data_IF_697114171078
#
_entry.id   IF_697114171078
#
_cell.length_a   1.000
_cell.length_b   1.000
_cell.length_c   1.000
_cell.angle_alpha   90.00
_cell.angle_beta   90.00
_cell.angle_gamma   90.00
#
_symmetry.space_group_name_H-M   'P 1'
#
loop_
_entity.id
_entity.type
_entity.pdbx_description
1 polymer ?
#
# COMPACT_ATOMS: atom_id res chain seq x y z
N UNK A 1 39.06 31.55 -24.72
CA UNK A 1 39.66 30.69 -23.83
C UNK A 1 38.17 30.16 -22.84
N UNK A 2 38.12 28.30 -23.05
CA UNK A 2 37.08 27.72 -22.56
C UNK A 2 36.42 26.98 -23.35
N UNK A 3 36.80 25.43 -22.87
CA UNK A 3 36.45 24.28 -23.44
C UNK A 3 35.02 24.21 -24.08
N UNK A 4 34.89 23.35 -24.81
CA UNK A 4 33.16 22.66 -24.88
C UNK A 4 32.94 21.46 -24.05
N UNK A 5 32.10 21.93 -22.89
CA UNK A 5 31.47 20.79 -22.43
C UNK A 5 31.33 19.51 -23.07
N UNK A 6 31.49 18.46 -23.07
CA UNK A 6 30.69 16.89 -23.55
C UNK A 6 29.71 16.74 -22.55
N UNK A 7 28.60 15.93 -22.60
CA UNK A 7 27.89 16.08 -22.20
C UNK A 7 27.63 14.25 -21.88
N UNK A 8 28.37 14.22 -20.56
CA UNK A 8 28.79 12.75 -19.92
C UNK A 8 27.26 11.85 -19.87
N UNK A 9 27.23 10.98 -20.60
CA UNK A 9 26.30 10.13 -20.40
C UNK A 9 26.58 9.13 -19.36
N UNK A 10 25.66 8.97 -18.19
CA UNK A 10 25.40 8.10 -17.26
C UNK A 10 24.15 7.80 -17.18
N UNK A 11 23.76 6.60 -17.99
CA UNK A 11 22.06 6.40 -17.37
C UNK A 11 21.47 5.39 -15.98
N UNK A 12 23.07 5.68 -15.28
CA UNK A 12 23.16 4.69 -14.09
C UNK A 12 22.69 5.50 -12.80
N UNK A 13 22.99 6.80 -12.77
CA UNK A 13 22.98 7.34 -11.05
C UNK A 13 21.82 7.80 -10.40
N UNK A 14 20.35 6.72 -10.97
CA UNK A 14 19.47 6.58 -10.05
C UNK A 14 19.26 4.90 -9.67
N UNK A 15 19.78 4.28 -8.86
CA UNK A 15 19.64 3.23 -8.14
C UNK A 15 19.19 3.81 -6.70
N UNK A 16 17.85 4.69 -6.35
CA UNK A 16 17.74 4.72 -5.09
C UNK A 16 18.11 3.53 -4.11
N UNK A 17 19.42 3.90 -3.38
CA UNK A 17 19.17 2.98 -2.07
C UNK A 17 18.71 2.52 -1.65
N UNK A 18 18.34 1.16 -1.45
CA UNK A 18 16.92 0.75 -0.80
C UNK A 18 17.86 0.51 0.24
N UNK A 19 18.73 0.57 0.71
CA UNK A 19 19.55 0.00 1.96
C UNK A 19 19.85 1.25 2.65
N UNK A 20 18.86 2.38 2.87
CA UNK A 20 18.90 3.89 3.73
C UNK A 20 17.50 3.46 4.67
N UNK A 21 16.71 2.33 4.97
CA UNK A 21 15.64 2.43 5.96
C UNK A 21 16.66 2.16 7.22
N UNK A 22 16.88 3.52 7.97
CA UNK A 22 17.50 2.90 9.15
C UNK A 22 17.04 1.80 9.73
N UNK A 23 17.53 1.16 10.01
CA UNK A 23 17.55 -0.27 10.99
C UNK A 23 17.30 0.39 12.38
N UNK A 24 15.63 0.92 12.57
CA UNK A 24 15.56 0.75 13.74
C UNK A 24 15.54 -0.50 14.83
N UNK A 25 16.62 -0.48 16.17
CA UNK A 25 16.22 -1.28 16.86
C UNK A 25 14.76 -1.75 17.09
N UNK A 26 14.09 -2.14 16.64
CA UNK A 26 12.58 -2.78 16.80
C UNK A 26 13.03 -3.73 18.12
N UNK A 27 12.14 -3.24 19.16
CA UNK A 27 12.42 -3.73 20.12
C UNK A 27 11.60 -5.27 19.90
N UNK A 28 12.46 -6.39 20.07
CA UNK A 28 11.76 -7.83 19.43
C UNK A 28 10.91 -7.86 20.55
N UNK A 29 9.66 -7.32 20.96
CA UNK A 29 8.55 -7.76 21.39
C UNK A 29 8.21 -8.76 20.43
N UNK A 30 7.74 -9.80 20.98
CA UNK A 30 6.36 -10.98 19.92
C UNK A 30 5.70 -10.34 19.94
N UNK A 31 5.19 -10.69 18.70
CA UNK A 31 3.84 -10.17 18.11
C UNK A 31 2.36 -10.75 18.42
N UNK A 32 2.03 -10.71 19.43
CA UNK A 32 0.66 -11.75 19.95
C UNK A 32 -0.47 -11.15 18.75
N UNK A 33 -1.42 -12.19 18.98
CA UNK A 33 -2.50 -11.98 18.50
C UNK A 33 -3.67 -13.05 19.45
N UNK A 34 -4.37 -11.88 19.57
CA UNK A 34 -5.83 -12.72 20.99
C UNK A 34 -6.13 -12.87 20.33
N UNK A 35 -6.84 -14.01 20.02
CA UNK A 35 -8.45 -14.10 19.43
C UNK A 35 -9.53 -14.89 20.56
N UNK A 36 -10.38 -13.75 20.54
CA UNK A 36 -11.80 -13.86 21.51
C UNK A 36 -12.80 -14.23 20.65
N UNK A 37 -13.13 -14.02 19.96
CA UNK A 37 -14.06 -15.48 19.23
C UNK A 37 -13.47 -16.35 17.95
N UNK A 38 -14.07 -17.66 18.25
CA UNK A 38 -13.56 -18.47 17.73
C UNK A 38 -14.00 -18.97 16.21
N UNK A 39 -14.79 -18.09 16.02
CA UNK A 39 -15.56 -17.87 14.64
C UNK A 39 -14.58 -17.13 13.64
N UNK A 40 -13.29 -16.43 13.91
CA UNK A 40 -12.14 -16.07 13.38
C UNK A 40 -11.57 -16.92 12.84
N UNK A 41 -11.34 -18.17 13.27
CA UNK A 41 -10.60 -19.83 12.72
C UNK A 41 -11.55 -19.88 11.06
N UNK A 42 -13.02 -20.24 11.43
CA UNK A 42 -13.72 -20.38 10.14
C UNK A 42 -13.58 -18.94 9.09
N UNK A 43 -13.96 -17.76 9.50
CA UNK A 43 -13.84 -16.25 8.96
C UNK A 43 -12.73 -16.74 7.82
N UNK A 44 -11.19 -16.54 8.83
CA UNK A 44 -10.25 -16.63 8.09
C UNK A 44 -9.27 -17.54 6.74
N UNK A 45 -10.53 -18.50 6.98
CA UNK A 45 -10.29 -19.92 6.04
C UNK A 45 -10.61 -19.45 4.92
N UNK A 46 -11.84 -19.31 5.45
CA UNK A 46 -13.14 -19.37 3.67
C UNK A 46 -12.41 -17.72 3.00
N UNK A 47 -12.02 -16.64 3.90
CA UNK A 47 -12.15 -15.42 3.73
C UNK A 47 -10.47 -14.47 3.55
N UNK A 48 -10.01 -15.44 3.57
CA UNK A 48 -8.26 -14.92 3.89
C UNK A 48 -8.04 -13.88 4.59
N UNK A 49 -7.44 -12.88 3.86
CA UNK A 49 -7.27 -11.49 4.08
C UNK A 49 -8.50 -10.48 4.71
N UNK A 50 -9.31 -10.49 3.71
CA UNK A 50 -10.54 -9.85 4.23
C UNK A 50 -11.29 -10.77 5.27
N UNK A 51 -11.24 -12.01 5.94
CA UNK A 51 -11.32 -12.69 7.09
C UNK A 51 -10.78 -12.37 8.39
N UNK A 52 -9.76 -11.78 8.45
CA UNK A 52 -8.65 -11.06 8.65
C UNK A 52 -8.71 -9.72 9.13
N UNK A 53 -9.40 -8.79 8.36
CA UNK A 53 -9.39 -7.48 8.33
C UNK A 53 -10.95 -7.25 9.32
N UNK A 54 -12.11 -8.20 8.86
CA UNK A 54 -13.15 -8.11 9.07
C UNK A 54 -13.15 -8.24 10.57
N UNK A 55 -12.54 -9.55 10.94
CA UNK A 55 -11.84 -10.01 12.27
C UNK A 55 -11.41 -8.87 13.31
N UNK A 56 -10.66 -7.81 12.84
CA UNK A 56 -9.90 -7.11 13.55
C UNK A 56 -11.01 -5.48 13.91
N UNK A 57 -11.84 -5.54 12.46
CA UNK A 57 -12.78 -4.51 12.84
C UNK A 57 -13.74 -5.13 13.73
N UNK A 58 -14.19 -5.98 13.59
CA UNK A 58 -15.63 -6.77 14.58
C UNK A 58 -15.04 -6.64 15.80
N UNK A 59 -13.48 -6.94 16.08
CA UNK A 59 -13.08 -6.85 17.14
C UNK A 59 -12.79 -8.47 18.03
N UNK A 60 -13.46 -9.71 17.03
CA UNK A 60 -12.90 -10.90 17.19
C UNK A 60 -11.80 -11.10 17.48
N UNK A 61 -10.82 -10.56 16.96
CA UNK A 61 -9.22 -10.46 17.03
C UNK A 61 -8.82 -8.93 18.19
N UNK A 62 -7.60 -9.44 18.73
CA UNK A 62 -6.75 -8.04 18.84
C UNK A 62 -5.29 -8.71 18.32
N UNK A 63 -4.03 -7.49 18.05
CA UNK A 63 -2.95 -7.61 17.75
C UNK A 63 -2.15 -6.53 18.16
N UNK A 64 -0.91 -7.21 19.18
CA UNK A 64 -0.32 -5.87 20.02
C UNK A 64 0.51 -4.80 19.08
N UNK A 65 0.87 -5.08 17.94
CA UNK A 65 1.51 -4.02 17.08
C UNK A 65 0.76 -4.17 15.10
N UNK A 66 -0.52 -3.51 15.37
CA UNK A 66 -0.58 -3.94 13.62
C UNK A 66 0.03 -3.71 12.48
N UNK A 67 0.87 -3.08 12.85
CA UNK A 67 2.27 -2.48 11.71
C UNK A 67 3.33 -3.44 11.74
N UNK A 68 3.71 -3.80 12.93
CA UNK A 68 4.58 -5.16 12.69
C UNK A 68 4.01 -6.42 12.20
N UNK A 69 2.78 -6.46 12.85
CA UNK A 69 2.35 -7.61 12.19
C UNK A 69 1.46 -7.62 10.80
N UNK A 70 1.42 -6.88 10.21
CA UNK A 70 1.18 -5.87 8.29
C UNK A 70 2.47 -6.57 8.00
N UNK A 71 3.88 -5.73 8.65
CA UNK A 71 4.77 -6.21 8.07
C UNK A 71 5.37 -7.51 8.03
N UNK A 72 4.90 -8.62 8.71
CA UNK A 72 5.40 -9.46 8.82
C UNK A 72 4.47 -10.50 7.93
N UNK A 73 3.63 -10.46 7.70
CA UNK A 73 2.60 -10.86 6.82
C UNK A 73 3.28 -10.80 5.47
N UNK A 74 3.47 -9.31 5.11
CA UNK A 74 4.66 -9.11 3.92
C UNK A 74 5.70 -9.58 3.80
N UNK A 75 6.37 -9.39 4.64
CA UNK A 75 7.37 -10.12 4.62
C UNK A 75 7.47 -12.15 3.95
N UNK A 76 6.08 -12.89 4.54
CA UNK A 76 6.10 -13.82 4.33
C UNK A 76 5.46 -14.08 3.03
N UNK A 77 4.92 -12.70 2.52
CA UNK A 77 4.24 -12.69 1.32
C UNK A 77 4.84 -13.81 0.03
N UNK A 78 6.27 -13.71 0.02
CA UNK A 78 7.01 -14.43 -1.07
C UNK A 78 6.37 -16.15 -0.75
N UNK A 79 6.46 -16.68 0.72
CA UNK A 79 5.72 -17.89 0.94
C UNK A 79 4.40 -18.28 0.26
N UNK A 80 3.80 -16.97 0.32
CA UNK A 80 2.39 -16.85 -0.39
C UNK A 80 2.39 -17.18 -1.87
N UNK A 81 3.47 -16.78 -2.77
CA UNK A 81 3.70 -17.49 -4.27
C UNK A 81 4.20 -18.13 -3.81
N UNK A 82 4.72 -19.50 -3.19
CA UNK A 82 4.71 -20.77 -3.15
C UNK A 82 3.26 -21.32 -2.79
N UNK A 83 2.46 -20.70 -1.50
CA UNK A 83 1.09 -20.96 -1.29
C UNK A 83 0.13 -20.57 -1.73
N UNK A 84 0.25 -20.26 -2.96
CA UNK A 84 -0.71 -20.11 -3.86
C UNK A 84 -0.77 -21.70 -4.06
N UNK A 85 -0.18 -22.33 -3.43
CA UNK A 85 -0.49 -23.43 -3.46
C UNK A 85 -1.76 -24.00 -2.53
N UNK A 86 -2.73 -22.97 -1.81
CA UNK A 86 -3.52 -23.06 -0.73
C UNK A 86 -4.95 -23.20 -1.45
N UNK A 87 -4.60 -22.47 -2.65
CA UNK A 87 -5.73 -22.30 -3.61
C UNK A 87 -5.92 -23.72 -4.30
N UNK A 88 -4.51 -24.77 -4.48
CA UNK A 88 -4.00 -26.10 -4.79
C UNK A 88 -4.15 -26.82 -3.28
N UNK A 89 -4.83 -26.71 -1.77
CA UNK A 89 -5.43 -27.92 -1.58
C UNK A 89 -6.54 -27.86 -2.37
N UNK A 90 -7.02 -27.82 -3.42
CA UNK A 90 -7.66 -28.19 -4.44
C UNK A 90 -6.57 -29.17 -5.46
N UNK A 91 -6.07 -30.19 -5.01
CA UNK A 91 -4.96 -31.11 -5.43
C UNK A 91 -6.00 -32.04 -5.81
N UNK A 92 -7.44 -32.39 -5.46
CA UNK A 92 -7.98 -33.15 -5.48
C UNK A 92 -9.30 -32.66 -6.92
N UNK A 93 -9.25 -31.43 -7.58
CA UNK A 93 -10.22 -30.84 -8.74
C UNK A 93 -9.32 -30.52 -9.76
N UNK A 94 -8.82 -31.77 -10.72
CA UNK A 94 -8.89 -31.84 -11.96
C UNK A 94 -9.70 -31.46 -12.80
N UNK A 95 -10.90 -30.50 -12.71
CA UNK A 95 -12.03 -30.06 -13.54
C UNK A 95 -12.07 -28.67 -14.26
N UNK A 96 -12.56 -28.84 -15.36
CA UNK A 96 -13.30 -27.65 -16.09
C UNK A 96 -13.80 -26.70 -14.90
N UNK A 97 -14.12 -27.05 -14.16
CA UNK A 97 -14.91 -26.05 -13.19
C UNK A 97 -13.59 -24.96 -12.60
N UNK A 98 -12.38 -25.12 -12.48
CA UNK A 98 -11.89 -24.38 -11.78
C UNK A 98 -11.56 -23.17 -12.83
N UNK A 99 -11.41 -23.80 -13.93
CA UNK A 99 -10.99 -22.73 -14.96
C UNK A 99 -12.27 -21.61 -15.63
N UNK A 100 -13.66 -22.28 -15.59
CA UNK A 100 -14.89 -21.40 -15.70
C UNK A 100 -15.44 -20.91 -14.40
N UNK A 101 -14.89 -20.91 -13.19
CA UNK A 101 -15.46 -20.36 -12.00
C UNK A 101 -13.91 -18.98 -12.29
N UNK A 102 -12.70 -19.30 -12.37
CA UNK A 102 -11.21 -17.94 -12.65
C UNK A 102 -12.11 -17.44 -13.36
N UNK A 103 -12.86 -17.67 -14.77
CA UNK A 103 -13.38 -16.97 -15.86
C UNK A 103 -14.66 -16.42 -15.47
N UNK A 104 -15.38 -16.44 -15.12
CA UNK A 104 -16.71 -16.17 -14.51
C UNK A 104 -15.83 -14.88 -13.71
N UNK A 105 -15.44 -15.14 -12.48
CA UNK A 105 -14.93 -14.38 -10.98
C UNK A 105 -13.97 -12.89 -12.03
N UNK A 106 -13.54 -13.21 -13.48
CA UNK A 106 -12.84 -12.35 -13.84
C UNK A 106 -13.63 -11.65 -15.32
N UNK A 107 -14.91 -12.28 -15.30
CA UNK A 107 -15.84 -11.04 -16.12
C UNK A 107 -16.70 -10.69 -15.56
N UNK A 108 -17.00 -10.59 -13.83
CA UNK A 108 -17.81 -10.27 -12.93
C UNK A 108 -16.71 -8.84 -12.36
N UNK A 109 -15.45 -8.97 -12.45
CA UNK A 109 -14.96 -7.56 -12.69
C UNK A 109 -14.65 -7.02 -13.59
N UNK A 110 -15.68 -6.45 -14.27
CA UNK A 110 -16.10 -5.32 -15.24
C UNK A 110 -16.49 -4.50 -14.54
N UNK A 111 -15.38 -3.20 -14.48
CA UNK A 111 -16.09 -2.10 -13.98
C UNK A 111 -16.66 -1.33 -14.62
N UNK A 112 -18.23 -2.17 -14.22
CA UNK A 112 -19.36 -1.33 -15.07
C UNK A 112 -19.43 0.00 -14.26
N UNK A 113 -19.98 1.19 -14.90
CA UNK A 113 -21.05 2.35 -14.92
C UNK A 113 -21.58 2.02 -13.30
N UNK A 114 -22.07 0.78 -12.89
CA UNK A 114 -23.40 0.69 -12.18
C UNK A 114 -22.55 0.55 -11.04
N UNK A 115 -21.63 -0.58 -10.98
CA UNK A 115 -20.88 -1.35 -9.30
C UNK A 115 -20.03 0.07 -9.30
N UNK A 116 -19.38 1.00 -9.95
CA UNK A 116 -18.92 2.21 -9.76
C UNK A 116 -19.90 2.95 -8.98
N UNK A 117 -21.09 3.28 -9.19
CA UNK A 117 -22.08 3.56 -8.36
C UNK A 117 -22.07 2.96 -7.11
N UNK A 118 -22.57 1.84 -7.12
CA UNK A 118 -22.61 1.35 -6.16
C UNK A 118 -21.26 1.33 -4.90
N UNK A 119 -20.51 1.17 -5.22
CA UNK A 119 -18.86 1.07 -4.43
C UNK A 119 -18.64 2.38 -4.38
N UNK A 120 -19.37 3.79 -5.03
CA UNK A 120 -19.13 4.81 -4.60
C UNK A 120 -20.31 5.13 -3.25
N UNK A 121 -21.54 4.49 -3.46
CA UNK A 121 -22.19 4.70 -2.33
C UNK A 121 -22.34 4.22 -1.02
N UNK A 122 -21.07 3.35 -0.50
CA UNK A 122 -20.61 2.78 0.37
C UNK A 122 -19.45 3.92 0.83
N UNK A 123 -19.02 5.37 0.46
CA UNK A 123 -18.62 6.44 0.94
C UNK A 123 -19.00 6.82 2.58
N UNK A 124 -18.36 6.57 3.55
CA UNK A 124 -18.16 7.59 4.60
C UNK A 124 -18.49 8.87 4.21
N UNK A 125 -18.92 9.74 4.62
CA UNK A 125 -18.64 10.93 4.42
C UNK A 125 -18.10 11.89 5.03
N UNK A 126 -16.79 11.32 4.85
CA UNK A 126 -15.56 12.16 5.39
C UNK A 126 -14.89 13.45 4.58
N UNK A 127 -15.68 14.23 4.94
CA UNK A 127 -15.38 15.42 5.06
C UNK A 127 -13.58 15.99 4.84
N UNK A 128 -13.15 17.21 5.04
CA UNK A 128 -12.29 17.63 5.05
C UNK A 128 -11.92 17.88 6.36
N UNK A 129 -13.08 18.13 7.12
CA UNK A 129 -12.86 18.20 8.81
C UNK A 129 -12.60 17.06 9.66
N UNK A 130 -12.43 16.14 8.88
CA UNK A 130 -11.71 14.61 9.20
C UNK A 130 -10.66 14.32 8.89
N UNK A 131 -10.33 14.88 7.93
CA UNK A 131 -8.83 14.89 7.09
C UNK A 131 -8.06 15.59 7.87
N UNK A 132 -8.21 17.01 8.33
CA UNK A 132 -7.72 17.83 9.34
C UNK A 132 -7.06 17.37 10.60
N UNK A 133 -8.00 16.47 11.22
CA UNK A 133 -7.41 15.37 12.08
C UNK A 133 -5.62 15.13 11.82
N UNK A 134 -5.57 14.96 11.21
CA UNK A 134 -4.05 14.07 10.77
C UNK A 134 -3.46 14.34 9.66
N UNK A 135 -3.49 15.30 8.76
CA UNK A 135 -3.13 16.03 7.27
C UNK A 135 -2.54 17.20 8.03
N UNK A 136 -1.78 17.50 7.26
CA UNK A 136 -0.92 18.83 7.20
C UNK A 136 -1.53 19.81 6.76
N UNK A 137 -1.80 20.92 6.83
CA UNK A 137 -1.89 21.90 6.56
C UNK A 137 -2.04 22.39 5.00
N UNK A 138 -1.03 21.47 4.01
CA UNK A 138 -1.41 21.71 2.37
C UNK A 138 -2.53 20.48 2.18
N UNK A 139 -3.46 20.12 3.09
CA UNK A 139 -4.39 18.90 2.90
C UNK A 139 -4.06 17.28 2.16
N UNK A 140 -2.32 17.50 2.11
CA UNK A 140 -2.02 16.54 0.77
C UNK A 140 -2.22 15.10 1.42
N UNK A 141 -2.74 14.19 1.02
CA UNK A 141 -2.93 13.01 1.38
C UNK A 141 -2.40 12.24 0.03
N UNK A 142 -1.20 12.24 0.49
CA UNK A 142 -0.02 11.13 0.00
C UNK A 142 1.54 11.28 0.28
N UNK A 143 2.64 10.25 -0.09
CA UNK A 143 3.46 9.65 0.67
C UNK A 143 4.22 11.65 1.23
N UNK A 144 4.54 11.85 2.01
CA UNK A 144 5.74 12.75 1.88
C UNK A 144 7.11 12.01 1.85
N UNK A 145 8.52 13.40 1.69
CA UNK A 145 9.42 12.92 1.39
C UNK A 145 10.56 13.38 2.46
N UNK A 146 11.26 12.21 3.58
CA UNK A 146 12.06 12.03 5.00
C UNK A 146 13.01 11.94 4.61
N UNK A 147 14.23 12.76 4.60
CA UNK A 147 15.35 13.06 5.02
C UNK A 147 16.12 12.42 5.98
N UNK A 148 15.09 13.02 6.92
CA UNK A 148 15.85 12.37 8.41
C UNK A 148 14.99 11.96 9.25
N UNK A 149 14.63 11.20 10.69
CA UNK A 149 13.42 11.15 11.26
C UNK A 149 12.99 12.50 11.97
N UNK A 150 13.51 13.55 12.37
CA UNK A 150 13.40 15.07 12.82
C UNK A 150 12.48 15.50 12.04
N UNK A 151 12.50 15.36 10.53
CA UNK A 151 11.56 15.94 9.48
C UNK A 151 9.76 16.10 9.73
N UNK A 152 9.25 17.43 10.20
CA UNK A 152 8.38 17.46 10.23
C UNK A 152 6.84 16.61 8.95
N UNK A 153 6.19 16.69 9.17
CA UNK A 153 4.84 16.15 8.15
C UNK A 153 4.70 17.12 7.15
N UNK A 154 4.07 18.80 7.71
CA UNK A 154 4.60 19.41 6.26
C UNK A 154 5.74 19.89 5.54
N UNK A 155 7.01 19.65 6.48
CA UNK A 155 8.49 20.05 5.86
C UNK A 155 8.63 18.87 5.24
N UNK A 156 8.16 17.45 5.01
CA UNK A 156 7.87 16.56 4.46
C UNK A 156 7.04 16.58 2.98
N UNK A 157 5.79 17.54 2.91
CA UNK A 157 5.41 17.44 1.80
C UNK A 157 5.91 18.69 0.95
N UNK A 158 6.29 19.52 1.72
CA UNK A 158 6.93 20.60 1.31
C UNK A 158 8.46 20.36 0.38
N UNK A 159 9.13 19.05 1.06
CA UNK A 159 10.38 18.64 0.38
C UNK A 159 10.37 17.82 -1.28
N UNK A 160 8.99 16.85 -1.16
CA UNK A 160 8.52 16.06 -2.01
C UNK A 160 7.75 17.45 -3.40
N UNK A 161 7.03 17.82 -2.86
CA UNK A 161 7.06 19.28 -4.18
C UNK A 161 7.97 19.88 -4.77
N UNK A 162 9.02 20.00 -3.79
CA UNK A 162 10.54 21.00 -4.45
C UNK A 162 11.13 19.95 -5.51
N UNK A 163 11.42 18.65 -5.25
CA UNK A 163 12.23 17.19 -5.49
C UNK A 163 11.20 17.05 -6.87
N UNK A 164 9.84 16.99 -6.65
CA UNK A 164 9.55 16.61 -8.23
C UNK A 164 9.42 17.54 -8.93
N UNK A 165 9.80 19.23 -8.90
CA UNK A 165 9.52 20.09 -9.53
C UNK A 165 11.33 20.14 -10.55
N UNK A 166 12.04 20.08 -9.04
CA UNK A 166 13.51 19.61 -9.58
C UNK A 166 13.65 17.94 -10.39
N UNK A 167 13.12 17.39 -10.57
CA UNK A 167 13.06 15.79 -11.49
C UNK A 167 12.28 16.30 -12.47
N UNK A 168 11.15 16.93 -12.47
CA UNK A 168 10.41 17.36 -13.97
C UNK A 168 11.48 18.38 -14.52
N UNK A 169 12.22 18.98 -13.90
CA UNK A 169 13.40 20.28 -14.47
C UNK A 169 12.34 21.75 -14.85
N UNK A 170 11.62 21.82 -14.17
CA UNK A 170 10.55 22.79 -13.93
C UNK A 170 11.14 24.52 -13.90
N UNK A 171 10.50 25.01 -15.47
CA UNK A 171 11.18 26.39 -15.25
C UNK A 171 9.54 27.43 -15.11
N UNK A 172 9.84 28.72 -15.07
CA UNK A 172 9.15 29.67 -14.82
C UNK A 172 7.84 30.07 -16.02
N UNK A 173 8.84 29.69 -17.11
CA UNK A 173 7.50 29.38 -18.39
C UNK A 173 7.04 28.56 -18.97
N UNK A 174 7.12 27.41 -18.24
CA UNK A 174 6.56 26.49 -18.23
C UNK A 174 5.24 26.09 -17.97
N UNK A 175 3.83 25.56 -18.53
CA UNK A 175 2.79 24.95 -17.77
C UNK A 175 2.53 24.07 -17.39
N UNK A 176 1.98 23.42 -16.17
CA UNK A 176 1.82 22.52 -15.93
C UNK A 176 0.48 21.68 -15.78
N UNK A 177 -0.03 20.22 -16.10
CA UNK A 177 -0.68 19.58 -16.32
C UNK A 177 -0.43 18.70 -14.48
N UNK A 178 -1.63 18.59 -13.84
CA UNK A 178 -1.67 17.32 -12.40
C UNK A 178 -2.73 17.13 -13.18
N UNK A 179 -2.69 15.46 -12.92
CA UNK A 179 -3.79 14.45 -12.73
C UNK A 179 -3.59 14.00 -11.71
N UNK A 180 -5.04 14.31 -10.90
CA UNK A 180 -5.33 13.87 -9.84
C UNK A 180 -5.35 12.44 -9.82
#
# INVERSE_FOLDING_TARGET
FGKPIRPSSSADDVKGDASAIPSAEVPQMPIVVTVLDGAFYSSLFYRADLGLADAYIDGSIRVSNMIAFLLLLLHNRDIEQLTHGAVRYSGLIPSLVGRVAATLQHRMRANTVAQARQNIHEHYDLGNDFFKLFLDPSMTYSSGLWPSADTTLEQSQQLKLKELMRKARLKRSHRVLEIG
#
